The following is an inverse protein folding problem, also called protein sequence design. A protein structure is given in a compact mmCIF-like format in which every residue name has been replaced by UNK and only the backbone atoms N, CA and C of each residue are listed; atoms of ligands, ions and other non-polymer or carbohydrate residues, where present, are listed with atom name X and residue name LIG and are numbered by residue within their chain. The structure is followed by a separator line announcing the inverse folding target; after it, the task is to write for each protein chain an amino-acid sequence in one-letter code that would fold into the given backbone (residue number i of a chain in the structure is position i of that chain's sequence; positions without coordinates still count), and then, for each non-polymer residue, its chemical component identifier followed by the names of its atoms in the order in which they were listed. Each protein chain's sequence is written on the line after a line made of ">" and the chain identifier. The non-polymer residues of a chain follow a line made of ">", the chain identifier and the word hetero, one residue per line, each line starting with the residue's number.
data_IF_758414231062
#
_entry.id   IF_758414231062
#
_cell.length_a   1.000
_cell.length_b   1.000
_cell.length_c   1.000
_cell.angle_alpha   90.00
_cell.angle_beta   90.00
_cell.angle_gamma   90.00
#
_symmetry.space_group_name_H-M   'P 1'
#
loop_
_entity.id
_entity.type
_entity.pdbx_description
1 polymer ?
#
# COMPACT_ATOMS: atom_id res chain seq x y z
N UNK A 1 9.47 22.57 48.29
CA UNK A 1 9.43 22.36 47.00
C UNK A 1 8.99 20.89 46.57
N UNK A 2 8.17 21.07 45.32
CA UNK A 2 7.82 19.96 44.96
C UNK A 2 7.88 20.29 43.75
N UNK A 3 8.59 18.92 42.94
CA UNK A 3 8.79 18.79 41.34
C UNK A 3 8.63 17.93 41.20
N UNK A 4 7.38 17.82 40.56
CA UNK A 4 6.48 16.82 40.01
C UNK A 4 7.32 16.64 38.56
N UNK A 5 7.99 15.19 38.32
CA UNK A 5 8.73 14.57 37.41
C UNK A 5 8.00 14.10 36.41
N UNK A 6 7.15 14.64 35.34
CA UNK A 6 6.64 14.14 34.26
C UNK A 6 7.13 12.80 33.38
N UNK A 7 6.31 11.40 33.37
CA UNK A 7 7.22 10.83 33.03
C UNK A 7 6.33 10.40 31.86
N UNK A 8 7.42 10.71 30.74
CA UNK A 8 7.17 10.56 28.95
C UNK A 8 7.07 9.26 28.77
N UNK A 9 6.42 8.27 28.50
CA UNK A 9 6.55 6.89 27.96
C UNK A 9 6.75 6.84 26.71
N UNK A 10 7.47 6.59 26.37
CA UNK A 10 8.24 5.95 25.06
C UNK A 10 6.54 5.29 24.19
N UNK A 11 6.17 5.71 23.18
CA UNK A 11 5.46 4.67 22.44
C UNK A 11 6.07 3.82 22.26
N UNK A 12 5.44 2.38 22.93
CA UNK A 12 5.48 0.98 22.67
C UNK A 12 5.47 0.67 21.38
N UNK A 13 6.90 -0.18 20.77
CA UNK A 13 6.39 -0.65 19.67
C UNK A 13 5.41 -2.19 19.65
N UNK A 14 4.53 -1.12 18.80
CA UNK A 14 3.15 -1.96 18.64
C UNK A 14 3.50 -3.51 17.59
N UNK A 15 3.21 -4.83 17.86
CA UNK A 15 3.51 -5.75 17.05
C UNK A 15 3.19 -5.69 15.64
N UNK A 16 3.71 -6.21 14.95
CA UNK A 16 3.39 -6.37 13.36
C UNK A 16 1.58 -6.75 13.00
N UNK A 17 0.77 -5.93 12.94
CA UNK A 17 -0.40 -6.36 13.20
C UNK A 17 -0.84 -7.25 11.45
N UNK A 18 -0.99 -8.40 11.42
CA UNK A 18 -1.44 -9.08 10.91
C UNK A 18 -2.90 -8.78 9.97
N UNK A 19 -3.24 -7.97 9.74
CA UNK A 19 -4.19 -7.43 8.77
C UNK A 19 -4.41 -7.97 7.46
N UNK A 20 -5.38 -8.68 6.82
CA UNK A 20 -5.31 -8.63 5.46
C UNK A 20 -6.15 -8.16 5.13
N UNK A 21 -6.20 -7.64 3.46
CA UNK A 21 -7.33 -7.29 2.68
C UNK A 21 -7.64 -7.95 1.37
N UNK A 22 -8.92 -8.64 1.23
CA UNK A 22 -9.18 -9.09 0.17
C UNK A 22 -10.02 -7.65 -1.10
N UNK A 23 -9.44 -7.77 -2.11
CA UNK A 23 -9.97 -6.41 -2.68
C UNK A 23 -10.00 -7.30 -3.97
N UNK A 24 -11.97 -7.03 -4.22
CA UNK A 24 -12.46 -7.85 -5.17
C UNK A 24 -13.01 -6.82 -6.56
N UNK A 25 -12.62 -6.82 -7.63
CA UNK A 25 -12.61 -6.09 -8.76
C UNK A 25 -14.09 -6.50 -9.41
N UNK A 26 -14.90 -5.52 -10.15
CA UNK A 26 -16.00 -5.74 -10.87
C UNK A 26 -15.86 -6.66 -12.12
N UNK A 27 -14.79 -6.94 -12.67
CA UNK A 27 -14.22 -7.55 -13.32
C UNK A 27 -13.81 -9.31 -13.06
N UNK A 28 -14.33 -9.43 -11.99
CA UNK A 28 -14.23 -11.16 -10.96
C UNK A 28 -12.63 -11.11 -10.78
N UNK A 29 -11.45 -10.29 -11.01
CA UNK A 29 -10.16 -10.61 -9.94
C UNK A 29 -10.06 -10.34 -8.88
N UNK A 30 -9.02 -10.60 -7.89
CA UNK A 30 -8.97 -10.49 -6.50
C UNK A 30 -7.33 -10.31 -6.10
N UNK A 31 -6.95 -9.96 -5.34
CA UNK A 31 -6.00 -9.78 -4.66
C UNK A 31 -6.36 -10.04 -3.08
N UNK A 32 -5.66 -10.46 -2.71
CA UNK A 32 -5.27 -10.51 -1.05
C UNK A 32 -4.23 -10.17 -0.30
N UNK A 33 -3.82 -9.43 0.53
CA UNK A 33 -2.35 -8.41 0.74
C UNK A 33 -2.60 -7.85 2.25
N UNK A 34 -1.34 -8.36 2.42
CA UNK A 34 -1.07 -7.88 3.80
C UNK A 34 -1.60 -5.77 4.00
N UNK A 35 -2.22 -5.75 5.13
CA UNK A 35 -2.44 -4.09 5.23
C UNK A 35 -1.30 -3.07 5.82
N UNK A 36 -0.68 -2.31 5.20
CA UNK A 36 0.30 -1.12 5.93
C UNK A 36 -0.64 0.28 6.07
N UNK A 37 -1.20 0.24 7.24
CA UNK A 37 -1.93 1.62 7.68
C UNK A 37 -1.50 2.72 8.84
N UNK A 38 -0.25 1.88 9.29
CA UNK A 38 0.54 3.00 9.91
C UNK A 38 1.30 3.60 9.68
N UNK A 39 2.02 4.48 10.33
CA UNK A 39 3.47 5.40 9.31
C UNK A 39 4.48 4.51 9.12
N UNK A 40 4.99 3.50 10.51
CA UNK A 40 5.93 2.81 10.26
C UNK A 40 5.16 1.31 9.51
N UNK A 41 4.37 1.15 9.30
CA UNK A 41 4.54 -0.12 8.27
C UNK A 41 3.87 0.87 6.88
N UNK A 42 3.80 1.59 6.69
CA UNK A 42 3.84 2.65 5.26
C UNK A 42 5.46 3.01 5.46
N UNK A 43 6.69 3.37 5.97
CA UNK A 43 7.66 3.22 5.54
C UNK A 43 8.64 2.28 5.35
N UNK A 44 8.24 1.06 6.50
CA UNK A 44 8.93 -0.10 6.11
C UNK A 44 8.28 -0.47 4.52
N UNK A 45 7.01 -1.31 3.99
CA UNK A 45 6.48 -1.72 2.75
C UNK A 45 7.32 -2.99 2.76
N UNK A 46 8.24 -3.10 1.42
CA UNK A 46 8.42 -4.32 1.09
C UNK A 46 10.09 -4.04 1.42
N UNK A 47 10.69 -3.21 2.44
CA UNK A 47 11.97 -3.02 2.21
C UNK A 47 12.82 -4.65 2.55
N UNK A 48 14.04 -5.18 2.26
CA UNK A 48 14.76 -5.82 2.53
C UNK A 48 14.30 -7.43 2.40
N UNK A 49 13.24 -7.27 1.60
CA UNK A 49 12.30 -8.34 1.39
C UNK A 49 13.13 -9.40 -0.24
N UNK A 50 13.55 -10.31 -0.49
CA UNK A 50 13.91 -11.05 -1.54
C UNK A 50 12.42 -11.49 -2.15
N UNK A 51 11.69 -11.80 -1.50
CA UNK A 51 10.35 -12.30 -1.97
C UNK A 51 9.52 -11.52 -1.22
N UNK A 52 8.76 -10.52 -1.93
CA UNK A 52 7.34 -9.76 -1.48
C UNK A 52 6.43 -10.36 -1.09
N UNK A 53 6.06 -11.81 -1.33
CA UNK A 53 4.91 -12.74 -1.01
C UNK A 53 4.01 -12.20 -2.13
N UNK A 54 2.68 -12.26 -1.52
CA UNK A 54 1.24 -11.76 -1.97
C UNK A 54 1.85 -9.83 -2.57
N UNK A 55 2.73 -9.41 -1.86
CA UNK A 55 2.86 -7.89 -1.96
C UNK A 55 2.41 -7.08 -0.96
N UNK A 56 1.68 -6.16 -0.61
CA UNK A 56 1.05 -4.98 0.72
C UNK A 56 0.28 -4.13 -0.15
N UNK A 57 -0.55 -3.84 1.02
CA UNK A 57 -1.49 -2.74 0.06
C UNK A 57 -1.73 -1.63 1.19
N UNK A 58 -1.21 -0.15 0.69
CA UNK A 58 -1.30 1.06 1.69
C UNK A 58 -2.42 1.69 1.48
N UNK A 59 -2.80 2.08 2.28
CA UNK A 59 -4.36 2.74 2.67
C UNK A 59 -4.35 4.05 3.65
N UNK A 60 -4.98 4.63 2.95
CA UNK A 60 -5.41 6.06 3.88
C UNK A 60 -6.79 6.37 3.68
N UNK A 61 -6.99 7.04 5.20
CA UNK A 61 -8.71 7.54 5.46
C UNK A 61 -8.63 8.46 4.52
N UNK A 62 -7.93 9.67 3.71
CA UNK A 62 -8.50 10.59 2.94
C UNK A 62 -7.76 10.49 1.68
N UNK A 63 -8.32 10.73 0.22
CA UNK A 63 -7.70 11.01 -0.27
C UNK A 63 -6.25 12.13 -0.66
N UNK A 64 -5.77 11.65 -1.27
CA UNK A 64 -4.44 12.83 -1.65
C UNK A 64 -3.08 12.06 -2.83
N UNK A 65 -2.12 13.20 -3.41
CA UNK A 65 -0.99 12.04 -4.04
C UNK A 65 -0.07 11.47 -3.35
N UNK A 66 -0.57 10.23 -3.13
CA UNK A 66 0.47 9.39 -2.55
C UNK A 66 1.52 8.73 -3.41
N UNK A 67 3.01 8.06 -3.25
CA UNK A 67 3.63 8.10 -3.72
C UNK A 67 4.83 7.43 -2.78
N UNK A 68 5.35 5.97 -3.98
CA UNK A 68 6.19 4.94 -3.15
C UNK A 68 7.62 5.24 -3.82
N UNK A 69 9.05 4.71 -3.63
CA UNK A 69 9.99 4.27 -3.79
C UNK A 69 10.32 2.87 -3.19
N UNK A 70 11.49 2.56 -4.27
CA UNK A 70 11.96 1.06 -4.06
C UNK A 70 13.51 1.22 -3.17
N UNK A 71 13.97 2.21 -2.34
CA UNK A 71 14.58 2.25 -1.36
C UNK A 71 14.61 1.06 -0.75
N UNK A 72 15.87 0.41 -0.93
CA UNK A 72 16.34 -1.30 -0.36
C UNK A 72 15.32 -2.25 -0.43
N UNK A 73 14.85 -2.00 -1.63
CA UNK A 73 14.00 -2.83 -1.93
C UNK A 73 14.20 -3.39 -3.20
N UNK A 74 14.79 -4.84 -2.71
CA UNK A 74 15.48 -5.84 -3.97
C UNK A 74 14.45 -6.36 -4.79
N UNK A 75 13.43 -6.56 -4.71
CA UNK A 75 11.93 -7.07 -5.12
C UNK A 75 11.64 -6.47 -6.04
N UNK A 76 11.63 -6.89 -7.82
CA UNK A 76 10.88 -6.19 -8.61
C UNK A 76 9.29 -6.00 -8.36
N UNK A 77 8.84 -4.65 -8.57
CA UNK A 77 7.25 -4.44 -8.07
C UNK A 77 6.21 -3.89 -9.36
N UNK A 78 5.09 -4.33 -9.21
CA UNK A 78 4.33 -3.34 -9.85
C UNK A 78 3.62 -2.29 -8.85
N UNK A 79 3.20 -1.45 -9.17
CA UNK A 79 2.69 -0.55 -7.95
C UNK A 79 1.24 -0.47 -8.67
N UNK A 80 0.26 -0.13 -8.32
CA UNK A 80 -1.03 0.47 -8.84
C UNK A 80 -2.19 1.41 -7.56
N UNK A 81 -2.06 2.28 -8.47
CA UNK A 81 -3.39 3.68 -7.05
C UNK A 81 -4.67 3.17 -7.20
N UNK A 82 -5.53 3.18 -6.24
CA UNK A 82 -6.99 3.01 -6.70
C UNK A 82 -7.23 4.45 -5.59
N UNK A 83 -8.15 5.61 -6.69
CA UNK A 83 -8.68 6.53 -6.22
C UNK A 83 -10.19 6.27 -5.10
N UNK A 84 -10.48 7.54 -4.62
CA UNK A 84 -11.39 7.72 -3.99
C UNK A 84 -12.68 7.15 -3.84
N UNK A 85 -12.92 6.81 -5.66
CA UNK A 85 -14.46 5.88 -6.25
C UNK A 85 -14.12 4.46 -6.43
N UNK A 86 -12.99 4.40 -6.16
CA UNK A 86 -12.51 2.56 -6.66
C UNK A 86 -11.72 2.44 -7.57
N UNK A 87 -11.49 3.34 -8.23
CA UNK A 87 -10.96 3.50 -9.67
C UNK A 87 -9.25 3.02 -9.43
N UNK A 88 -8.78 2.26 -10.59
CA UNK A 88 -7.27 1.66 -10.77
C UNK A 88 -7.01 2.99 -11.40
N UNK A 89 -6.61 4.00 -10.60
CA UNK A 89 -6.14 5.05 -11.91
C UNK A 89 -4.79 4.91 -12.78
N UNK A 90 -3.95 3.97 -12.11
CA UNK A 90 -2.34 3.89 -12.69
C UNK A 90 -1.92 2.31 -12.52
N UNK A 91 -0.90 2.23 -13.02
CA UNK A 91 -0.26 1.04 -12.47
C UNK A 91 1.26 1.37 -12.91
N UNK A 92 1.91 1.33 -12.46
CA UNK A 92 4.00 1.50 -12.40
C UNK A 92 4.67 0.41 -12.63
N UNK A 93 5.56 0.18 -13.37
CA UNK A 93 6.43 -1.09 -13.00
C UNK A 93 7.78 -0.49 -11.93
N UNK A 94 8.22 -0.40 -11.13
CA UNK A 94 9.01 -0.37 -10.31
C UNK A 94 10.23 -1.17 -9.69
N UNK A 95 11.74 -0.07 -10.58
CA UNK A 95 12.99 -0.38 -10.49
C UNK A 95 13.23 -0.76 -9.13
N UNK A 96 13.97 -2.29 -8.69
CA UNK A 96 15.14 -2.13 -7.57
C UNK A 96 15.77 -1.32 -7.15
N UNK A 97 15.62 -0.97 -6.09
CA UNK A 97 16.90 0.17 -5.27
C UNK A 97 16.44 1.19 -5.49
N UNK A 98 15.42 1.97 -6.51
CA UNK A 98 15.59 2.96 -7.10
C UNK A 98 15.01 3.80 -6.26
N UNK A 99 15.67 5.25 -6.21
CA UNK A 99 15.32 6.28 -4.91
C UNK A 99 14.52 7.15 -5.50
N UNK A 100 13.96 6.65 -7.02
CA UNK A 100 13.23 8.12 -7.39
C UNK A 100 11.48 7.71 -6.95
N UNK A 101 11.13 8.90 -6.75
CA UNK A 101 9.64 9.04 -5.96
C UNK A 101 8.60 8.78 -7.24
N UNK A 102 7.72 7.63 -7.14
CA UNK A 102 6.88 7.02 -8.05
C UNK A 102 5.76 7.61 -7.66
N UNK A 103 4.68 9.07 -8.25
CA UNK A 103 3.54 9.16 -7.65
C UNK A 103 2.80 9.05 -7.97
N UNK A 104 1.18 8.93 -7.70
CA UNK A 104 -0.46 9.10 -8.22
C UNK A 104 -0.48 10.33 -9.14
N UNK A 105 -1.40 10.62 -10.33
CA UNK A 105 -1.55 11.63 -10.99
C UNK A 105 -2.50 12.41 -10.27
N UNK A 106 -3.02 11.23 -9.49
CA UNK A 106 -4.43 12.24 -9.36
C UNK A 106 -4.80 11.44 -7.48
N UNK A 107 -5.11 12.61 -6.70
CA UNK A 107 -5.79 11.76 -5.36
C UNK A 107 -6.40 10.39 -5.57
N UNK A 108 -5.29 9.54 -4.62
CA UNK A 108 -5.67 8.36 -4.36
C UNK A 108 -5.74 7.41 -3.12
N UNK A 109 -6.35 6.60 -2.20
CA UNK A 109 -6.86 6.42 -1.27
C UNK A 109 -6.13 5.27 -0.72
N UNK A 110 -5.14 4.41 -1.55
CA UNK A 110 -4.59 3.23 -2.08
C UNK A 110 -3.73 2.59 -3.11
N UNK A 111 -2.74 2.35 -2.20
CA UNK A 111 -1.31 2.15 -3.55
C UNK A 111 -1.78 0.44 -2.98
N UNK A 112 -1.48 -0.40 -4.20
CA UNK A 112 -1.52 -2.10 -4.29
C UNK A 112 0.26 -2.15 -4.93
N UNK A 113 0.78 -2.43 -4.08
CA UNK A 113 2.55 -3.16 -4.51
C UNK A 113 2.77 -4.69 -4.38
N UNK A 114 2.40 -4.95 -5.60
CA UNK A 114 2.56 -6.40 -6.13
C UNK A 114 3.79 -7.23 -6.66
N UNK A 115 4.31 -8.53 -6.48
CA UNK A 115 5.63 -8.76 -8.00
C UNK A 115 5.12 -8.27 -8.91
N UNK A 116 6.36 -7.89 -9.74
CA UNK A 116 6.12 -7.33 -11.15
C UNK A 116 5.55 -7.84 -12.00
N UNK A 117 4.43 -7.70 -12.69
CA UNK A 117 3.50 -8.13 -13.49
C UNK A 117 1.95 -8.90 -13.18
N UNK A 118 2.63 -8.99 -11.62
CA UNK A 118 1.01 -9.56 -11.19
C UNK A 118 -0.41 -9.24 -11.68
N UNK A 119 -0.73 -8.01 -11.64
CA UNK A 119 -1.65 -6.98 -12.42
C UNK A 119 -1.75 -7.50 -13.75
N UNK A 120 -1.31 -8.13 -14.31
CA UNK A 120 -1.32 -8.56 -16.30
C UNK A 120 -1.64 -10.11 -15.82
N UNK A 121 -1.08 -10.72 -14.87
CA UNK A 121 -1.03 -11.86 -14.69
C UNK A 121 -2.61 -12.10 -14.37
N UNK A 122 -3.25 -11.72 -13.43
CA UNK A 122 -4.46 -11.73 -12.59
C UNK A 122 -6.13 -10.84 -13.68
N UNK A 123 -5.16 -10.36 -14.45
CA UNK A 123 -6.58 -9.94 -15.34
C UNK A 123 -6.86 -8.36 -15.07
N UNK A 124 -6.06 -7.47 -13.92
CA UNK A 124 -6.49 -6.35 -13.31
C UNK A 124 -5.65 -5.19 -14.06
N UNK A 125 -6.30 -4.04 -14.50
CA UNK A 125 -5.79 -2.96 -15.37
C UNK A 125 -6.50 -1.50 -15.12
N UNK A 126 -5.58 -0.82 -15.94
CA UNK A 126 -6.02 0.69 -15.53
C UNK A 126 -7.54 1.13 -15.73
N UNK A 127 -8.10 1.59 -15.15
CA UNK A 127 -9.70 1.87 -15.45
C UNK A 127 -10.63 0.68 -14.76
N UNK A 128 -9.98 -0.30 -13.81
CA UNK A 128 -11.08 -1.27 -13.55
C UNK A 128 -11.56 -0.36 -11.87
N UNK A 129 -12.85 -0.93 -11.51
CA UNK A 129 -13.46 -0.61 -10.35
C UNK A 129 -13.24 -1.74 -9.08
N UNK A 130 -12.83 -1.28 -7.93
CA UNK A 130 -13.10 -2.20 -6.76
C UNK A 130 -14.25 -2.52 -6.74
N UNK A 131 -14.92 -3.42 -6.54
CA UNK A 131 -16.40 -3.50 -6.41
C UNK A 131 -16.77 -3.64 -4.83
N UNK A 132 -15.62 -4.22 -4.21
CA UNK A 132 -15.27 -4.70 -2.40
C UNK A 132 -13.99 -5.34 -2.14
N UNK A 133 -13.88 -3.81 -0.99
CA UNK A 133 -12.56 -4.22 -0.51
C UNK A 133 -13.02 -4.07 1.31
N UNK A 134 -12.39 -5.34 2.44
CA UNK A 134 -12.51 -4.86 3.45
C UNK A 134 -11.79 -4.07 4.06
N UNK A 135 -11.02 -3.22 3.46
CA UNK A 135 -10.01 -2.47 3.90
C UNK A 135 -10.14 -1.04 3.69
N UNK A 136 -10.74 -0.79 2.40
CA UNK A 136 -11.61 0.64 1.56
C UNK A 136 -12.76 1.01 2.25
N UNK A 137 -13.24 2.33 2.68
CA UNK A 137 -14.04 2.80 2.75
C UNK A 137 -14.39 3.61 1.20
N UNK A 138 -15.31 3.41 0.30
CA UNK A 138 -15.80 4.62 -0.23
C UNK A 138 -16.81 5.40 -0.08
N UNK A 139 -16.36 6.64 -0.30
CA UNK A 139 -17.43 7.55 0.22
C UNK A 139 -18.13 8.02 -1.30
#
# INVERSE_FOLDING_TARGET
>A
MCTLLASTSAPTPQPPTTETCTIQFETGSELTLPVARTADAMKQGLMGKDNPGPGVIFVWPEPGVRGVWMKNTPAPLSAGWISAKGELQTILELEPQSMEKRSSFEPAIAIIEVPKGTFQKVGIRIGDQVAKADCLSFR
#
